data_IF_146587079317
#
_entry.id   IF_146587079317
#
_cell.length_a   1.000
_cell.length_b   1.000
_cell.length_c   1.000
_cell.angle_alpha   90.00
_cell.angle_beta   90.00
_cell.angle_gamma   90.00
#
_symmetry.space_group_name_H-M   'P 1'
#
loop_
_entity.id
_entity.type
_entity.pdbx_description
1 polymer ?
#
# COMPACT_ATOMS: atom_id res chain seq x y z
N UNK A 1 -21.24 -0.44 -5.44
CA UNK A 1 -20.33 0.29 -4.24
C UNK A 1 -19.02 -0.73 -4.58
N UNK A 2 -17.93 0.22 -3.71
CA UNK A 2 -16.96 -0.41 -4.19
C UNK A 2 -15.59 -0.40 -3.03
N UNK A 3 -14.73 -1.72 -2.73
CA UNK A 3 -13.90 -1.30 -1.76
C UNK A 3 -12.48 -1.42 -2.46
N UNK A 4 -11.83 -0.75 -1.33
CA UNK A 4 -10.44 0.19 -1.68
C UNK A 4 -9.56 -1.53 -1.37
N UNK A 5 -8.17 -1.72 -2.58
CA UNK A 5 -7.71 -2.76 -2.28
C UNK A 5 -7.19 -3.64 -1.04
N UNK A 6 -6.92 -2.40 -0.14
CA UNK A 6 -6.69 -3.45 1.30
C UNK A 6 -7.56 -3.85 2.05
N UNK A 7 -8.95 -3.37 1.83
CA UNK A 7 -10.17 -3.72 2.41
C UNK A 7 -10.58 -5.27 1.77
N UNK A 8 -10.34 -5.46 0.17
CA UNK A 8 -10.70 -6.48 -0.49
C UNK A 8 -9.52 -7.66 0.09
N UNK A 9 -8.11 -7.35 0.74
CA UNK A 9 -7.21 -8.40 1.02
C UNK A 9 -7.17 -8.96 2.52
N UNK A 10 -7.75 -7.42 3.07
CA UNK A 10 -8.29 -8.13 4.63
C UNK A 10 -9.52 -8.97 4.68
N UNK A 11 -10.01 -8.73 3.88
CA UNK A 11 -11.45 -10.12 3.81
C UNK A 11 -10.94 -10.75 3.24
N UNK A 12 -9.87 -10.87 2.53
CA UNK A 12 -9.49 -12.63 1.94
C UNK A 12 -8.37 -12.80 2.86
N UNK A 13 -7.69 -12.45 3.70
CA UNK A 13 -7.18 -12.34 5.07
C UNK A 13 -7.87 -13.23 6.11
N UNK A 14 -9.16 -12.36 5.85
CA UNK A 14 -10.21 -13.23 6.97
C UNK A 14 -10.45 -14.45 6.80
N UNK A 15 -10.71 -14.87 5.65
CA UNK A 15 -11.13 -16.38 4.74
C UNK A 15 -9.88 -17.11 4.88
N UNK A 16 -8.82 -17.09 4.83
CA UNK A 16 -7.83 -17.99 4.89
C UNK A 16 -7.18 -17.99 3.39
N UNK A 17 -7.52 -16.98 2.79
CA UNK A 17 -6.86 -16.89 1.43
C UNK A 17 -5.53 -15.75 1.43
N UNK A 18 -4.81 -15.94 0.44
CA UNK A 18 -3.01 -15.26 0.80
C UNK A 18 -3.54 -14.68 0.14
N UNK A 19 -2.92 -13.46 0.60
CA UNK A 19 -2.25 -11.99 0.47
C UNK A 19 -1.40 -11.51 1.02
N UNK A 20 -0.39 -10.76 0.61
CA UNK A 20 1.01 -9.63 0.72
C UNK A 20 0.46 -9.60 1.77
N UNK A 21 1.37 -9.22 3.13
CA UNK A 21 1.31 -8.28 4.34
C UNK A 21 1.83 -7.39 4.14
N UNK A 22 0.79 -6.12 4.42
CA UNK A 22 0.77 -4.92 4.18
C UNK A 22 -0.34 -4.36 5.54
N UNK A 23 0.54 -2.95 4.87
CA UNK A 23 -0.38 -1.52 5.56
C UNK A 23 -1.06 -0.93 5.48
N UNK A 24 -2.32 -0.59 5.43
CA UNK A 24 -3.27 0.86 4.79
C UNK A 24 -1.92 2.17 6.22
N UNK A 25 -1.92 2.84 5.16
CA UNK A 25 -1.22 4.59 5.99
C UNK A 25 -1.93 5.38 5.29
N UNK A 26 -2.11 6.51 6.27
CA UNK A 26 -3.17 7.72 5.69
C UNK A 26 -1.81 8.90 6.40
N UNK A 27 -0.67 8.99 6.60
CA UNK A 27 0.86 9.85 6.85
C UNK A 27 2.07 9.22 6.29
N UNK A 28 2.81 9.94 5.55
CA UNK A 28 4.24 9.58 5.06
C UNK A 28 4.33 8.35 6.47
N UNK A 29 4.46 8.98 7.10
CA UNK A 29 5.76 8.17 8.80
C UNK A 29 4.63 6.99 9.03
N UNK A 30 3.25 6.56 8.65
CA UNK A 30 2.80 5.00 9.01
C UNK A 30 3.14 4.76 7.84
N UNK A 31 3.67 4.81 6.74
CA UNK A 31 4.45 4.08 5.84
C UNK A 31 5.57 3.54 6.14
N UNK A 32 6.59 4.71 6.70
CA UNK A 32 8.12 4.37 6.75
C UNK A 32 7.88 3.29 7.97
N UNK A 33 6.96 3.19 8.79
CA UNK A 33 6.97 2.22 9.82
C UNK A 33 6.71 0.76 9.03
N UNK A 34 5.50 1.37 8.35
CA UNK A 34 4.84 -0.02 7.84
C UNK A 34 5.99 -0.89 6.81
N UNK A 35 6.76 -0.27 6.65
CA UNK A 35 8.05 -0.68 5.87
C UNK A 35 9.03 -1.79 6.38
N UNK A 36 9.28 -1.09 7.52
CA UNK A 36 9.99 -1.42 9.19
C UNK A 36 9.17 -3.24 9.63
N UNK A 37 7.85 -2.79 9.48
CA UNK A 37 7.14 -3.83 10.40
C UNK A 37 6.92 -4.89 9.07
N UNK A 38 6.93 -4.59 7.96
CA UNK A 38 6.77 -5.76 6.84
C UNK A 38 8.46 -6.71 7.02
N UNK A 39 9.39 -5.88 6.60
CA UNK A 39 10.34 -6.36 7.00
C UNK A 39 11.56 -6.10 5.95
N UNK A 40 12.45 -6.54 4.97
CA UNK A 40 13.41 -6.37 4.34
C UNK A 40 12.78 -5.82 2.86
N UNK A 41 12.84 -5.10 2.49
CA UNK A 41 12.61 -4.84 1.02
C UNK A 41 12.52 -5.47 -0.18
N UNK A 42 12.60 -5.39 -1.58
CA UNK A 42 11.83 -4.22 -1.80
C UNK A 42 10.51 -3.90 -1.42
N UNK A 43 9.82 -2.93 -0.92
CA UNK A 43 8.39 -2.55 -0.53
C UNK A 43 7.91 -2.35 -2.04
N UNK A 44 6.19 -2.11 -1.99
CA UNK A 44 5.36 -1.98 -3.09
C UNK A 44 4.90 -1.15 -2.40
N UNK A 45 4.37 0.16 -2.82
CA UNK A 45 3.45 0.97 -2.00
C UNK A 45 2.58 1.60 -3.49
N UNK A 46 1.26 1.69 -2.65
CA UNK A 46 0.32 1.82 -3.76
C UNK A 46 -1.44 2.73 -3.79
N UNK A 47 -1.52 3.41 -3.96
CA UNK A 47 -1.83 4.37 -4.16
C UNK A 47 -3.45 3.62 -3.47
N UNK A 48 -4.15 4.36 -3.07
CA UNK A 48 -5.78 3.88 -2.65
C UNK A 48 -6.98 4.70 -2.76
N UNK A 49 -7.23 3.73 -4.43
CA UNK A 49 -8.46 4.61 -5.16
C UNK A 49 -9.43 3.60 -6.11
N UNK A 50 -10.12 3.83 -5.36
CA UNK A 50 -11.40 3.07 -6.59
C UNK A 50 -11.25 2.78 -8.00
N UNK A 51 -10.53 3.56 -9.21
CA UNK A 51 -10.29 3.48 -9.82
C UNK A 51 -8.79 2.54 -10.00
N UNK A 52 -9.25 2.14 -11.83
CA UNK A 52 -8.04 0.87 -12.17
C UNK A 52 -6.90 2.36 -12.53
N UNK A 53 -5.77 1.46 -13.35
CA UNK A 53 -5.25 1.90 -14.18
C UNK A 53 -3.89 2.57 -13.37
N UNK A 54 -3.87 2.68 -12.03
CA UNK A 54 -3.21 3.35 -11.20
C UNK A 54 -1.88 3.06 -11.34
N UNK A 55 -1.12 1.88 -11.76
CA UNK A 55 0.36 1.56 -12.12
C UNK A 55 0.93 2.72 -13.45
N UNK A 56 0.16 2.70 -14.74
CA UNK A 56 0.78 3.69 -15.27
C UNK A 56 0.23 4.96 -14.87
N UNK A 57 -0.37 5.43 -14.30
CA UNK A 57 -0.73 6.98 -13.51
C UNK A 57 0.73 7.19 -12.82
N UNK A 58 1.49 6.42 -12.21
CA UNK A 58 2.42 6.14 -11.18
C UNK A 58 1.81 6.05 -10.23
N UNK A 59 1.36 5.72 -9.86
CA UNK A 59 0.23 5.23 -8.22
C UNK A 59 0.58 3.87 -7.92
N UNK A 60 1.39 3.44 -8.06
CA UNK A 60 2.44 2.07 -8.04
C UNK A 60 3.94 2.01 -7.92
N UNK A 61 4.73 1.87 -6.81
CA UNK A 61 6.03 1.84 -6.93
C UNK A 61 6.41 0.74 -6.18
N UNK A 62 7.63 0.39 -6.99
CA UNK A 62 8.77 -0.39 -5.82
C UNK A 62 9.90 0.12 -5.45
N UNK A 63 10.14 0.25 -4.25
CA UNK A 63 11.00 0.79 -3.54
C UNK A 63 11.75 0.34 -2.90
N UNK A 64 12.97 0.15 -2.72
CA UNK A 64 14.20 -0.10 -2.11
C UNK A 64 14.68 0.47 -0.98
N UNK A 65 14.36 1.44 -0.42
CA UNK A 65 14.86 2.06 0.58
C UNK A 65 13.47 2.49 1.63
N UNK A 66 13.15 2.98 2.78
CA UNK A 66 12.24 3.00 3.56
C UNK A 66 11.56 4.57 3.41
N UNK A 67 12.18 5.44 2.97
CA UNK A 67 11.53 6.43 2.43
C UNK A 67 10.53 6.47 1.24
N UNK A 68 9.61 6.25 2.08
CA UNK A 68 8.27 5.38 0.81
C UNK A 68 7.09 6.70 1.06
N UNK A 69 7.66 7.77 1.46
CA UNK A 69 6.58 8.86 1.36
C UNK A 69 6.07 9.52 -0.20
N UNK A 70 6.62 9.18 -0.93
CA UNK A 70 6.83 9.86 -2.40
C UNK A 70 5.21 9.54 -2.89
N UNK A 71 4.45 8.85 -2.26
CA UNK A 71 2.88 8.58 -2.95
C UNK A 71 1.92 9.18 -2.03
N UNK A 72 2.21 8.84 -0.75
CA UNK A 72 1.16 9.70 0.59
C UNK A 72 0.73 11.04 0.31
N UNK A 73 2.38 11.54 -0.24
CA UNK A 73 2.04 13.10 -0.59
C UNK A 73 1.29 13.55 -1.60
N UNK A 74 0.94 13.00 -2.48
CA UNK A 74 0.09 13.40 -3.53
C UNK A 74 -1.27 12.51 -3.29
N UNK A 75 -1.31 11.57 -2.47
CA UNK A 75 -2.97 11.10 -2.48
C UNK A 75 -3.67 11.34 -1.53
N UNK A 76 -3.13 11.61 -0.43
CA UNK A 76 -3.82 10.86 1.04
C UNK A 76 -3.85 9.89 2.23
N UNK A 77 -3.53 9.32 0.68
CA UNK A 77 -4.06 7.55 1.45
C UNK A 77 -2.93 6.32 0.19
N UNK A 78 -2.58 5.96 0.79
CA UNK A 78 -1.58 3.90 0.06
C UNK A 78 -1.94 3.41 1.18
N UNK A 79 -1.31 2.09 0.53
CA UNK A 79 -0.67 1.11 1.52
C UNK A 79 0.71 0.49 1.20
N UNK A 80 1.51 -0.20 1.71
CA UNK A 80 2.74 -0.55 1.78
C UNK A 80 2.61 -2.21 1.77
N UNK A 81 3.04 -2.87 0.64
CA UNK A 81 3.41 -3.65 0.76
C UNK A 81 4.85 -4.74 0.69
#
# INVERSE_FOLDING_TARGET
>A
MNLHEYQAKQLFARYGLPAPVGYACTTPREAEEAASKIGAGPWVVKCQVHAGGRGKAGGVKVVNSKKTSVLLQKTGSASVW
#
